data_IF_186039247357
#
_entry.id   IF_186039247357
#
_cell.length_a   1.000
_cell.length_b   1.000
_cell.length_c   1.000
_cell.angle_alpha   90.00
_cell.angle_beta   90.00
_cell.angle_gamma   90.00
#
_symmetry.space_group_name_H-M   'P 1'
#
loop_
_entity.id
_entity.type
_entity.pdbx_description
1 polymer ?
#
# COMPACT_ATOMS: atom_id res chain seq x y z
N UNK A 1 -6.99 19.69 -12.56
CA UNK A 1 -8.58 20.37 -12.68
C UNK A 1 -8.57 20.00 -14.36
N UNK A 2 -9.45 19.95 -15.09
CA UNK A 2 -9.53 19.89 -16.64
C UNK A 2 -9.48 21.41 -16.79
N UNK A 3 -8.96 22.04 -17.99
CA UNK A 3 -8.87 23.32 -17.99
C UNK A 3 -9.52 23.44 -19.67
N UNK A 4 -8.81 22.75 -20.75
CA UNK A 4 -9.06 22.50 -21.94
C UNK A 4 -9.70 20.72 -21.66
N UNK A 5 -11.19 20.56 -23.33
CA UNK A 5 -11.29 19.39 -23.96
C UNK A 5 -10.98 18.86 -25.26
N UNK A 6 -10.28 20.05 -25.79
CA UNK A 6 -10.12 20.05 -27.31
C UNK A 6 -9.23 19.11 -27.76
N UNK A 7 -8.62 18.54 -26.71
CA UNK A 7 -7.15 17.40 -27.03
C UNK A 7 -7.53 16.53 -26.71
N UNK A 8 -6.72 15.34 -26.81
CA UNK A 8 -6.58 14.04 -26.08
C UNK A 8 -7.02 13.85 -24.16
N UNK A 9 -7.41 13.04 -23.72
CA UNK A 9 -7.40 13.05 -22.26
C UNK A 9 -6.56 13.57 -21.34
N UNK A 10 -5.51 13.21 -21.60
CA UNK A 10 -3.99 13.94 -20.91
C UNK A 10 -3.87 15.43 -21.34
N UNK A 11 -4.12 15.53 -22.60
CA UNK A 11 -4.04 17.28 -22.35
C UNK A 11 -5.12 18.16 -21.78
N UNK A 12 -5.21 19.26 -22.04
CA UNK A 12 -6.24 20.18 -21.27
C UNK A 12 -6.15 20.02 -19.42
N UNK A 13 -4.97 19.20 -19.11
CA UNK A 13 -5.30 19.00 -17.66
C UNK A 13 -4.17 20.19 -17.03
N UNK A 14 -4.60 20.99 -16.16
CA UNK A 14 -3.55 21.87 -15.44
C UNK A 14 -3.78 21.28 -13.65
N UNK A 15 -2.49 21.25 -13.23
CA UNK A 15 -2.08 21.01 -11.84
C UNK A 15 -2.27 22.32 -11.05
N UNK A 16 -3.31 22.35 -10.00
CA UNK A 16 -3.38 23.42 -8.86
C UNK A 16 -3.29 23.06 -7.59
N UNK A 17 -2.71 23.81 -6.97
CA UNK A 17 -2.85 23.36 -5.20
C UNK A 17 -3.89 24.13 -4.49
N UNK A 18 -4.42 23.79 -3.55
CA UNK A 18 -5.84 24.13 -3.22
C UNK A 18 -5.52 24.17 -1.86
N UNK A 19 -5.90 25.08 -0.89
CA UNK A 19 -6.00 25.02 0.88
C UNK A 19 -7.35 24.19 0.80
N UNK A 20 -7.41 23.27 1.86
CA UNK A 20 -8.46 22.26 1.89
C UNK A 20 -9.43 23.20 2.92
N UNK A 21 -9.15 24.20 3.43
CA UNK A 21 -10.26 25.09 4.19
C UNK A 21 -10.53 26.37 3.31
N UNK A 22 -10.78 25.65 1.48
CA UNK A 22 -10.94 26.70 0.93
C UNK A 22 -12.56 26.75 1.28
N UNK A 23 -13.45 27.83 0.91
CA UNK A 23 -14.85 27.42 1.22
C UNK A 23 -15.30 26.80 -0.39
N UNK A 24 -16.20 26.03 0.16
CA UNK A 24 -17.11 25.29 -1.10
C UNK A 24 -16.40 23.71 -1.10
N UNK A 25 -15.32 23.65 -0.59
CA UNK A 25 -14.41 21.85 0.06
C UNK A 25 -15.23 21.56 0.64
N UNK A 26 -15.30 19.94 0.97
CA UNK A 26 -16.65 19.60 1.79
C UNK A 26 -15.69 18.05 1.86
N UNK A 27 -15.71 17.91 2.94
CA UNK A 27 -14.34 16.30 3.24
C UNK A 27 -15.39 15.30 4.04
N UNK A 28 -15.93 14.16 3.39
CA UNK A 28 -16.28 13.45 4.72
C UNK A 28 -15.71 12.00 4.58
N UNK A 29 -15.90 11.22 5.36
CA UNK A 29 -14.76 9.99 5.83
C UNK A 29 -15.92 8.64 5.15
N UNK A 30 -14.84 8.07 5.10
CA UNK A 30 -14.70 7.00 4.34
C UNK A 30 -14.69 5.71 5.32
N UNK A 31 -15.34 4.64 5.85
CA UNK A 31 -15.31 4.10 6.69
C UNK A 31 -14.64 2.41 6.22
N UNK A 32 -13.09 2.35 6.25
CA UNK A 32 -12.85 1.12 5.37
C UNK A 32 -13.47 -0.67 5.70
N UNK A 33 -13.47 -1.24 4.46
CA UNK A 33 -13.54 -2.59 5.20
C UNK A 33 -12.99 -3.32 6.46
N UNK A 34 -11.58 -2.75 6.95
CA UNK A 34 -10.91 -2.62 8.26
C UNK A 34 -11.38 -2.12 9.21
N UNK A 35 -12.62 -0.94 9.73
CA UNK A 35 -13.23 -0.56 10.27
C UNK A 35 -13.05 0.58 10.56
N UNK A 36 -11.50 1.46 9.82
CA UNK A 36 -10.83 2.73 9.80
C UNK A 36 -11.45 3.38 8.39
N UNK A 37 -11.34 4.71 9.31
CA UNK A 37 -10.85 5.65 8.55
C UNK A 37 -9.61 6.19 8.33
N UNK A 38 -9.33 6.05 7.04
CA UNK A 38 -8.21 6.67 6.43
C UNK A 38 -7.87 7.07 4.73
N UNK A 39 -9.45 7.11 4.24
CA UNK A 39 -9.39 7.86 3.23
C UNK A 39 -11.16 8.16 3.29
N UNK A 40 -11.02 10.13 2.16
CA UNK A 40 -12.30 10.80 2.63
C UNK A 40 -12.94 10.47 1.07
N UNK A 41 -13.76 10.93 0.53
CA UNK A 41 -14.69 11.61 -0.10
C UNK A 41 -14.43 13.29 -0.24
N UNK A 42 -13.73 13.76 -1.08
CA UNK A 42 -13.89 15.11 -1.47
C UNK A 42 -14.56 16.25 -2.51
N UNK A 43 -15.80 16.87 -1.76
CA UNK A 43 -16.37 17.76 -3.06
C UNK A 43 -16.10 18.95 -3.04
N UNK A 44 -16.19 19.30 -4.14
CA UNK A 44 -16.04 20.93 -4.47
C UNK A 44 -16.87 21.56 -5.51
N UNK A 45 -17.36 21.99 -4.72
CA UNK A 45 -18.91 23.04 -5.06
C UNK A 45 -17.68 24.59 -5.41
N UNK A 46 -18.16 25.31 -6.35
CA UNK A 46 -17.54 26.34 -6.87
C UNK A 46 -16.14 27.10 -6.37
N UNK A 47 -15.73 26.41 -6.01
CA UNK A 47 -13.92 26.33 -5.25
C UNK A 47 -13.40 27.46 -6.39
N UNK A 48 -12.99 28.49 -5.28
CA UNK A 48 -11.70 29.72 -5.71
C UNK A 48 -11.20 29.40 -5.53
N UNK A 49 -9.74 29.46 -6.77
CA UNK A 49 -8.22 29.02 -6.59
C UNK A 49 -7.64 30.16 -7.03
N UNK A 50 -6.28 31.09 -6.24
CA UNK A 50 -5.80 31.74 -7.15
C UNK A 50 -4.29 31.44 -8.42
N UNK A 51 -4.94 32.39 -9.37
CA UNK A 51 -4.01 31.70 -10.20
C UNK A 51 -2.21 31.58 -9.82
N UNK A 52 -2.16 32.03 -8.96
CA UNK A 52 -0.15 31.97 -8.95
C UNK A 52 -0.37 30.46 -8.14
N UNK A 53 -1.20 29.96 -7.76
CA UNK A 53 -1.53 28.27 -7.11
C UNK A 53 -1.26 27.09 -8.77
N UNK A 54 -1.16 27.90 -10.14
CA UNK A 54 -1.30 26.69 -10.63
C UNK A 54 0.51 26.36 -10.67
N UNK A 55 0.50 25.38 -10.87
CA UNK A 55 2.10 23.90 -10.58
C UNK A 55 2.69 24.07 -12.23
N UNK A 56 3.42 24.63 -12.57
CA UNK A 56 3.95 24.65 -14.37
C UNK A 56 3.00 25.02 -15.10
N UNK A 57 2.52 24.90 -16.57
CA UNK A 57 2.24 25.44 -17.56
C UNK A 57 0.40 25.12 -17.36
N UNK A 58 -0.07 26.55 -17.70
CA UNK A 58 -1.89 25.58 -17.94
C UNK A 58 -2.36 24.76 -19.10
N UNK A 59 -3.01 23.79 -19.12
CA UNK A 59 -3.11 22.58 -19.92
C UNK A 59 -1.79 21.36 -20.07
N UNK A 60 -0.96 21.55 -19.44
CA UNK A 60 0.21 20.79 -19.24
C UNK A 60 0.60 20.04 -17.56
N UNK A 61 -0.36 20.18 -17.31
CA UNK A 61 -0.32 19.10 -15.36
C UNK A 61 -0.01 17.56 -15.16
N UNK A 62 -0.64 17.46 -16.33
CA UNK A 62 0.01 15.94 -16.75
C UNK A 62 1.14 15.61 -16.74
N UNK A 63 2.28 16.52 -17.45
CA UNK A 63 3.59 16.63 -16.93
C UNK A 63 3.95 16.66 -16.02
N UNK A 64 3.78 17.51 -14.83
CA UNK A 64 3.72 17.52 -13.35
C UNK A 64 3.31 16.17 -12.95
N UNK A 65 1.73 15.94 -12.66
CA UNK A 65 1.40 14.50 -12.23
C UNK A 65 2.41 13.43 -12.67
N UNK A 66 3.01 13.09 -14.11
CA UNK A 66 3.69 12.00 -13.95
C UNK A 66 5.24 12.51 -13.58
N UNK A 67 5.81 13.62 -13.06
CA UNK A 67 6.86 13.44 -12.27
C UNK A 67 7.01 13.14 -10.80
N UNK A 68 5.62 13.64 -10.29
CA UNK A 68 5.19 12.88 -9.04
C UNK A 68 5.04 11.73 -8.70
N UNK A 69 4.58 11.27 -9.80
CA UNK A 69 4.47 9.35 -9.74
C UNK A 69 5.28 8.81 -10.12
N UNK A 70 6.86 9.26 -10.28
CA UNK A 70 8.04 8.80 -10.57
C UNK A 70 8.50 8.29 -9.16
N UNK A 71 8.33 9.15 -8.41
CA UNK A 71 9.16 8.88 -6.71
C UNK A 71 8.02 8.24 -5.95
N UNK A 72 6.54 8.23 -6.41
CA UNK A 72 5.81 7.25 -5.49
C UNK A 72 6.31 5.95 -5.68
N UNK A 73 6.68 5.50 -6.76
CA UNK A 73 6.74 3.70 -7.63
C UNK A 73 8.13 3.47 -6.72
N UNK A 74 8.81 4.49 -5.82
CA UNK A 74 10.32 3.99 -5.60
C UNK A 74 10.06 3.27 -3.82
N UNK A 75 9.21 2.92 -3.76
CA UNK A 75 8.75 2.08 -2.22
C UNK A 75 9.85 1.54 -1.45
N UNK A 76 10.06 1.60 -0.47
CA UNK A 76 10.85 0.43 0.17
C UNK A 76 9.86 -0.45 0.85
N UNK A 77 9.81 -1.32 0.26
CA UNK A 77 8.90 -2.71 0.88
C UNK A 77 9.34 -3.43 1.53
N UNK A 78 11.22 -3.95 1.53
CA UNK A 78 11.17 -5.19 2.19
C UNK A 78 11.72 -4.96 3.26
N UNK A 79 12.15 -3.75 3.92
CA UNK A 79 11.96 -3.92 5.22
C UNK A 79 11.05 -4.09 6.03
N UNK A 80 9.96 -3.23 5.91
CA UNK A 80 8.23 -3.51 6.44
C UNK A 80 8.14 -4.59 6.43
N UNK A 81 8.50 -5.34 5.32
CA UNK A 81 7.72 -6.98 4.98
C UNK A 81 8.68 -7.77 5.66
N UNK A 82 10.14 -7.91 6.07
CA UNK A 82 10.81 -8.34 7.14
C UNK A 82 10.21 -7.84 8.28
N UNK A 83 10.24 -7.07 8.66
CA UNK A 83 9.84 -6.69 10.03
C UNK A 83 8.35 -7.44 10.35
N UNK A 84 7.16 -7.11 9.46
CA UNK A 84 6.06 -8.09 9.91
C UNK A 84 6.15 -9.95 9.93
N UNK A 85 7.09 -10.29 8.98
CA UNK A 85 7.74 -11.87 9.10
C UNK A 85 8.83 -12.20 10.15
N UNK A 86 9.19 -11.12 10.86
CA UNK A 86 9.25 -11.32 12.15
C UNK A 86 8.89 -11.35 13.40
N UNK A 87 7.38 -10.60 13.18
CA UNK A 87 6.34 -10.54 14.21
C UNK A 87 5.24 -11.99 13.55
N UNK A 88 4.98 -12.53 12.71
CA UNK A 88 5.15 -13.66 12.17
C UNK A 88 5.14 -14.89 13.18
N UNK A 89 6.89 -14.53 13.00
CA UNK A 89 7.64 -15.83 13.60
C UNK A 89 7.74 -15.17 15.73
N UNK A 90 7.25 -14.62 16.32
CA UNK A 90 6.84 -14.15 17.42
C UNK A 90 5.73 -15.03 17.29
N UNK A 91 4.51 -14.72 16.98
CA UNK A 91 3.03 -14.86 16.95
C UNK A 91 2.85 -16.63 17.35
N UNK A 92 4.03 -17.30 15.82
CA UNK A 92 3.81 -18.62 15.67
C UNK A 92 4.73 -19.32 16.61
N UNK A 93 5.53 -18.59 17.71
CA UNK A 93 6.30 -19.24 18.99
C UNK A 93 4.92 -19.65 20.03
N UNK A 94 4.61 -18.52 19.88
CA UNK A 94 3.37 -19.11 21.25
C UNK A 94 1.78 -19.55 21.02
N UNK A 95 1.88 -19.44 19.26
CA UNK A 95 0.23 -19.72 18.92
C UNK A 95 0.41 -21.06 18.15
N UNK A 96 -0.29 -22.27 18.69
CA UNK A 96 -0.71 -23.32 18.58
C UNK A 96 -1.51 -24.37 17.42
N UNK A 97 -0.91 -25.04 16.72
CA UNK A 97 -1.38 -25.76 15.70
C UNK A 97 -2.71 -26.57 16.10
N UNK A 98 -3.14 -27.45 15.43
CA UNK A 98 -4.26 -28.78 15.91
C UNK A 98 -3.92 -29.75 16.65
N UNK A 99 -2.67 -29.81 16.55
CA UNK A 99 -1.81 -31.09 17.49
C UNK A 99 -1.83 -30.67 18.70
N UNK A 100 -1.91 -29.29 19.13
CA UNK A 100 -1.24 -28.63 19.87
C UNK A 100 0.26 -28.09 20.15
N UNK A 101 0.75 -28.66 19.12
CA UNK A 101 2.37 -27.76 19.19
C UNK A 101 2.49 -26.62 18.23
N UNK A 102 4.18 -25.99 18.84
CA UNK A 102 3.49 -24.48 18.25
C UNK A 102 4.04 -24.54 16.65
N UNK A 103 3.33 -23.53 16.14
CA UNK A 103 3.23 -23.54 14.40
C UNK A 103 4.00 -23.36 14.16
N UNK A 104 5.42 -22.94 14.98
CA UNK A 104 7.06 -23.06 14.17
C UNK A 104 7.66 -24.87 14.31
N UNK A 105 6.73 -25.80 14.48
CA UNK A 105 6.72 -27.63 14.64
C UNK A 105 5.61 -27.63 13.60
N UNK A 106 5.28 -26.96 12.90
CA UNK A 106 4.31 -27.33 12.40
C UNK A 106 4.89 -26.84 10.39
N UNK A 107 5.06 -28.29 9.45
CA UNK A 107 5.24 -28.16 8.50
C UNK A 107 4.97 -27.39 7.40
N UNK A 108 3.56 -27.31 7.36
CA UNK A 108 2.95 -26.62 6.32
C UNK A 108 2.99 -24.63 6.65
N UNK A 109 3.18 -24.56 8.07
CA UNK A 109 3.18 -23.26 8.46
C UNK A 109 4.42 -22.82 8.61
N UNK A 110 5.78 -23.86 8.41
CA UNK A 110 6.91 -23.34 8.04
C UNK A 110 7.41 -23.01 6.79
N UNK A 111 6.62 -24.36 5.88
CA UNK A 111 6.58 -24.24 4.60
C UNK A 111 6.56 -22.54 3.91
N UNK A 112 5.34 -22.27 4.43
CA UNK A 112 4.63 -21.21 4.10
C UNK A 112 5.27 -19.90 4.44
N UNK A 113 6.31 -20.16 5.18
CA UNK A 113 7.01 -19.18 6.10
C UNK A 113 8.27 -18.63 5.19
N UNK A 114 8.82 -19.91 4.97
CA UNK A 114 9.77 -20.26 4.53
C UNK A 114 10.04 -19.70 3.14
N UNK A 115 8.91 -19.79 2.47
CA UNK A 115 8.46 -19.68 0.58
C UNK A 115 8.59 -17.66 1.34
N UNK A 116 7.45 -17.33 2.30
CA UNK A 116 7.50 -16.09 2.12
C UNK A 116 8.89 -15.33 2.53
N UNK A 117 9.91 -15.72 3.49
CA UNK A 117 11.08 -15.32 3.34
C UNK A 117 12.15 -15.17 2.32
N UNK A 118 11.98 -16.38 1.44
CA UNK A 118 12.89 -16.05 0.23
C UNK A 118 12.35 -15.23 -0.95
N UNK A 119 10.94 -14.89 -0.81
CA UNK A 119 10.26 -13.91 -1.39
C UNK A 119 10.77 -12.06 -0.98
N UNK A 120 10.72 -12.45 0.25
CA UNK A 120 10.85 -10.79 0.78
C UNK A 120 12.56 -10.44 1.00
N UNK A 121 13.44 -11.74 0.72
CA UNK A 121 14.81 -11.52 0.04
C UNK A 121 15.15 -10.89 -1.12
N UNK A 122 14.47 -12.03 -2.09
CA UNK A 122 14.59 -11.71 -3.56
C UNK A 122 14.22 -9.74 -3.57
N UNK A 123 13.01 -9.64 -2.88
CA UNK A 123 12.68 -8.37 -3.27
C UNK A 123 13.57 -6.92 -2.60
N UNK A 124 14.31 -7.83 -1.40
CA UNK A 124 15.18 -6.58 -0.70
C UNK A 124 16.50 -6.71 -1.62
N UNK A 125 16.81 -7.75 -2.37
CA UNK A 125 17.66 -7.45 -3.56
C UNK A 125 17.77 -7.01 -4.58
N UNK A 126 16.43 -6.47 -5.21
CA UNK A 126 15.89 -6.00 -6.28
C UNK A 126 15.96 -4.72 -6.01
N UNK A 127 15.38 -4.15 -4.54
CA UNK A 127 15.82 -2.95 -3.92
C UNK A 127 16.90 -2.32 -3.95
N UNK A 128 18.01 -2.70 -3.56
CA UNK A 128 19.50 -3.01 -3.45
C UNK A 128 19.44 -2.49 -5.03
N UNK A 129 19.24 -3.36 -6.07
CA UNK A 129 19.25 -3.11 -7.20
C UNK A 129 19.37 -1.67 -8.27
N UNK A 130 17.99 -1.40 -7.59
CA UNK A 130 17.28 -0.23 -8.19
C UNK A 130 17.78 1.13 -7.63
N UNK A 131 17.90 0.96 -6.16
CA UNK A 131 18.66 2.16 -5.56
C UNK A 131 19.87 2.41 -6.27
N UNK A 132 21.02 1.15 -6.20
CA UNK A 132 21.73 1.79 -7.10
C UNK A 132 21.67 2.40 -8.35
N UNK A 133 20.80 1.64 -8.99
CA UNK A 133 20.44 2.72 -10.34
C UNK A 133 20.01 3.85 -10.50
N UNK A 134 19.04 4.07 -9.22
CA UNK A 134 18.66 5.46 -9.14
C UNK A 134 20.18 6.08 -8.80
N UNK A 135 21.31 5.83 -7.95
CA UNK A 135 22.07 6.46 -7.80
C UNK A 135 23.22 7.12 -8.91
N UNK A 136 23.10 6.42 -9.85
CA UNK A 136 23.61 6.29 -11.12
C UNK A 136 22.87 7.22 -11.87
N UNK A 137 21.95 7.22 -12.32
CA UNK A 137 21.06 7.91 -13.25
C UNK A 137 19.91 8.99 -12.80
N UNK A 138 19.96 9.41 -11.38
CA UNK A 138 19.12 10.33 -11.08
C UNK A 138 17.48 10.12 -10.69
N UNK A 139 16.76 8.67 -11.22
CA UNK A 139 15.87 8.37 -11.17
C UNK A 139 15.23 7.03 -10.91
N UNK A 140 14.26 6.72 -10.32
CA UNK A 140 13.94 4.94 -10.67
C UNK A 140 13.69 4.48 -11.51
N UNK A 141 13.25 4.77 -12.85
CA UNK A 141 12.90 4.54 -14.43
C UNK A 141 11.89 3.28 -14.00
N UNK A 142 11.41 2.47 -15.01
CA UNK A 142 10.01 1.55 -15.50
C UNK A 142 10.25 0.19 -14.98
N UNK A 143 12.23 0.16 -14.39
CA UNK A 143 12.33 -0.89 -13.38
C UNK A 143 11.52 -1.00 -12.31
N UNK A 144 11.37 0.27 -11.42
CA UNK A 144 10.55 0.31 -10.07
C UNK A 144 9.37 0.03 -10.20
N UNK A 145 8.56 -0.14 -11.03
CA UNK A 145 7.28 -0.99 -11.10
C UNK A 145 7.11 -2.36 -10.81
N UNK A 146 8.25 -2.89 -10.73
CA UNK A 146 8.61 -4.54 -10.62
C UNK A 146 8.32 -4.54 -8.67
N UNK A 147 8.79 -3.28 -8.20
CA UNK A 147 8.80 -3.44 -6.68
C UNK A 147 7.11 -3.30 -6.14
N UNK A 148 6.79 -2.14 -6.90
CA UNK A 148 5.40 -1.92 -6.42
C UNK A 148 4.61 -3.18 -6.75
N UNK A 149 4.46 -3.85 -7.58
CA UNK A 149 3.77 -4.75 -8.29
C UNK A 149 4.02 -6.48 -7.12
N UNK A 150 5.56 -6.68 -6.86
CA UNK A 150 5.49 -7.24 -6.09
C UNK A 150 5.78 -7.30 -4.62
N UNK A 151 6.26 -6.15 -4.27
CA UNK A 151 5.53 -5.64 -2.78
C UNK A 151 3.96 -5.72 -2.19
N UNK A 152 3.47 -5.06 -3.42
CA UNK A 152 2.27 -5.11 -2.94
C UNK A 152 1.45 -6.66 -2.67
N UNK A 153 2.15 -7.53 -3.71
CA UNK A 153 1.29 -8.92 -3.73
C UNK A 153 2.04 -9.89 -2.00
N UNK A 154 3.23 -9.39 -1.92
CA UNK A 154 3.98 -10.31 -0.88
C UNK A 154 3.86 -9.45 -0.17
N UNK A 155 3.08 -8.03 0.64
CA UNK A 155 2.58 -7.16 1.66
C UNK A 155 1.30 -8.46 1.93
N UNK A 156 0.21 -8.63 0.88
CA UNK A 156 -0.57 -9.68 1.35
C UNK A 156 -0.76 -10.94 1.40
N UNK A 157 0.40 -11.60 1.03
CA UNK A 157 0.95 -12.86 1.44
C UNK A 157 1.31 -13.04 2.93
N UNK A 158 1.75 -12.10 3.62
CA UNK A 158 2.23 -11.47 4.52
C UNK A 158 1.05 -11.75 5.75
N UNK A 159 0.14 -10.26 5.34
CA UNK A 159 -0.92 -10.31 6.15
C UNK A 159 -1.74 -11.62 6.53
N UNK A 160 -2.01 -12.53 5.50
CA UNK A 160 -2.71 -13.67 5.27
C UNK A 160 -2.05 -14.81 5.89
N UNK A 161 -0.85 -14.79 5.95
CA UNK A 161 0.02 -15.66 7.10
C UNK A 161 -0.36 -14.98 8.54
N UNK A 162 -0.19 -14.13 8.52
CA UNK A 162 -0.85 -13.29 9.67
C UNK A 162 -1.82 -14.17 10.35
N UNK A 163 -2.78 -13.77 9.52
CA UNK A 163 -4.20 -14.20 10.11
C UNK A 163 -4.42 -15.78 9.83
N UNK A 164 -3.47 -16.76 9.56
CA UNK A 164 -3.24 -18.29 9.59
C UNK A 164 -3.06 -18.25 10.66
N UNK A 165 -1.94 -17.40 11.41
CA UNK A 165 -1.14 -17.88 12.44
C UNK A 165 -1.79 -17.70 13.52
N UNK A 166 -2.92 -16.79 13.68
CA UNK A 166 -3.72 -15.91 14.92
C UNK A 166 -4.93 -16.96 14.50
N UNK A 167 -5.59 -17.62 13.39
CA UNK A 167 -6.81 -18.49 13.68
C UNK A 167 -8.00 -17.61 13.79
N UNK A 168 -8.93 -18.43 14.71
CA UNK A 168 -9.85 -17.68 14.75
C UNK A 168 -9.82 -17.01 15.88
N UNK A 169 -8.98 -15.94 16.35
CA UNK A 169 -9.24 -15.22 17.19
C UNK A 169 -9.43 -13.61 15.93
N UNK A 170 -8.86 -13.58 14.59
CA UNK A 170 -9.04 -12.68 13.43
C UNK A 170 -10.44 -12.63 13.68
N UNK A 171 -11.55 -13.32 13.85
CA UNK A 171 -13.08 -13.84 13.48
C UNK A 171 -13.84 -12.19 14.08
N UNK A 172 -13.58 -11.53 15.36
CA UNK A 172 -14.32 -10.86 16.21
C UNK A 172 -14.21 -9.82 15.89
N UNK A 173 -14.96 -8.68 15.44
CA UNK A 173 -14.95 -7.23 15.37
C UNK A 173 -14.59 -6.58 16.30
N UNK A 174 -13.35 -5.95 16.44
CA UNK A 174 -12.71 -5.05 17.58
C UNK A 174 -12.47 -3.86 17.43
N UNK A 175 -13.52 -3.12 16.56
CA UNK A 175 -13.57 -1.87 16.42
C UNK A 175 -13.05 -0.87 17.66
N UNK A 176 -13.54 -1.29 18.67
CA UNK A 176 -13.36 -0.55 19.67
C UNK A 176 -12.30 -0.73 20.78
N UNK A 177 -11.89 -1.68 21.06
CA UNK A 177 -11.06 -2.51 21.19
C UNK A 177 -9.08 -2.01 20.87
N UNK A 178 -9.33 -1.64 19.57
CA UNK A 178 -8.37 -0.89 19.10
C UNK A 178 -8.40 0.26 18.78
N UNK A 179 -9.12 0.95 19.53
CA UNK A 179 -9.10 2.34 19.77
C UNK A 179 -7.95 2.97 20.59
N UNK A 180 -6.90 4.08 20.40
CA UNK A 180 -6.23 4.23 21.74
C UNK A 180 -6.65 4.72 22.74
N UNK A 181 -5.90 3.98 24.02
CA UNK A 181 -6.95 4.40 25.29
C UNK A 181 -8.05 3.40 25.34
N UNK A 182 -8.27 3.04 24.60
CA UNK A 182 -10.03 2.02 25.04
C UNK A 182 -9.63 0.70 26.10
N UNK A 183 -10.50 0.74 27.11
CA UNK A 183 -10.39 0.12 28.02
C UNK A 183 -11.54 -1.21 27.66
N UNK A 184 -11.99 -1.24 26.81
CA UNK A 184 -13.04 -2.58 26.35
C UNK A 184 -12.07 -3.71 26.43
N UNK A 185 -12.64 -4.70 26.87
CA UNK A 185 -12.20 -5.94 26.91
C UNK A 185 -11.92 -6.52 26.03
N UNK A 186 -10.55 -7.13 25.68
CA UNK A 186 -9.83 -8.00 24.08
C UNK A 186 -10.61 -9.33 24.04
N UNK A 187 -11.00 -9.64 23.18
CA UNK A 187 -11.01 -11.59 22.48
C UNK A 187 -10.02 -11.83 22.52
N UNK A 188 -9.17 -12.89 22.87
CA UNK A 188 -7.96 -12.63 22.57
C UNK A 188 -7.00 -12.78 22.75
N UNK A 189 -5.77 -12.89 21.76
CA UNK A 189 -4.43 -12.22 22.53
C UNK A 189 -4.35 -11.29 21.96
N UNK A 190 -3.32 -10.26 22.18
CA UNK A 190 -3.08 -8.32 21.77
C UNK A 190 -2.73 -8.48 20.55
N UNK A 191 -2.00 -9.68 19.63
CA UNK A 191 -1.58 -9.75 18.26
C UNK A 191 -3.12 -10.01 17.04
N UNK A 192 -4.05 -10.48 17.93
CA UNK A 192 -5.06 -10.86 17.02
C UNK A 192 -5.74 -9.45 16.44
N UNK A 193 -6.03 -8.00 17.42
CA UNK A 193 -6.57 -7.02 17.46
C UNK A 193 -6.31 -6.35 15.89
N UNK A 194 -5.36 -6.43 15.50
CA UNK A 194 -4.87 -6.07 14.53
C UNK A 194 -4.36 -6.95 12.83
N UNK A 195 -4.50 -7.87 13.27
CA UNK A 195 -3.85 -9.09 12.05
C UNK A 195 -5.13 -8.92 10.73
N UNK A 196 -6.71 -9.28 10.87
CA UNK A 196 -7.72 -9.54 10.07
C UNK A 196 -7.72 -7.98 9.43
N UNK A 197 -8.16 -6.89 10.48
CA UNK A 197 -7.95 -5.52 10.01
C UNK A 197 -7.06 -4.77 8.98
N UNK A 198 -5.40 -5.04 9.15
CA UNK A 198 -4.38 -5.40 7.99
C UNK A 198 -4.88 -6.14 7.19
N UNK A 199 -5.00 -7.36 7.17
CA UNK A 199 -4.98 -7.91 5.77
C UNK A 199 -6.54 -7.25 5.06
N UNK A 200 -7.57 -6.91 5.41
CA UNK A 200 -8.57 -6.35 4.92
C UNK A 200 -8.39 -4.80 3.97
N UNK A 201 -7.22 -3.89 5.15
CA UNK A 201 -6.81 -2.52 4.26
C UNK A 201 -5.93 -2.82 3.29
N UNK A 202 -5.15 -4.13 3.34
CA UNK A 202 -3.98 -4.26 2.72
C UNK A 202 -4.45 -4.88 1.01
N UNK A 203 -5.48 -5.32 1.13
CA UNK A 203 -6.36 -5.69 -0.36
C UNK A 203 -6.43 -4.53 -1.36
N UNK A 204 -6.52 -3.11 -0.57
CA UNK A 204 -6.24 -2.34 -1.82
C UNK A 204 -4.45 -2.07 -2.29
N UNK A 205 -3.86 -2.76 -2.21
CA UNK A 205 -2.16 -2.07 -1.71
C UNK A 205 -2.11 -2.59 -3.65
N UNK A 206 -2.89 -3.96 -4.12
CA UNK A 206 -3.00 -3.70 -5.65
C UNK A 206 -3.26 -3.12 -6.69
N UNK A 207 -4.37 -1.97 -5.80
CA UNK A 207 -4.95 -1.45 -6.72
C UNK A 207 -4.13 0.37 -6.76
N UNK A 208 -4.27 1.01 -5.30
CA UNK A 208 -3.70 2.37 -5.18
C UNK A 208 -2.16 2.30 -5.38
N UNK A 209 -1.89 3.27 -5.77
CA UNK A 209 -0.45 3.67 -5.64
C UNK A 209 0.38 3.26 -7.38
N UNK A 210 -1.00 3.13 -8.04
CA UNK A 210 -1.30 2.24 -9.72
C UNK A 210 -1.09 0.88 -9.21
N UNK A 211 -2.34 0.48 -10.20
CA UNK A 211 -2.55 -0.88 -10.21
C UNK A 211 -1.34 -1.74 -10.78
N UNK A 212 -1.71 -3.11 -10.24
CA UNK A 212 -0.60 -3.83 -10.67
C UNK A 212 -1.02 -4.04 -12.42
N UNK A 213 -1.76 -4.46 -12.94
CA UNK A 213 -2.30 -4.32 -14.57
C UNK A 213 -1.34 -3.36 -14.93
N UNK A 214 -1.08 -1.95 -14.57
CA UNK A 214 -0.76 -0.06 -15.00
C UNK A 214 0.83 -0.89 -15.08
N UNK A 215 1.23 -1.08 -13.38
CA UNK A 215 2.86 -1.63 -13.05
C UNK A 215 3.18 -2.23 -14.31
N UNK A 216 2.57 -3.69 -14.62
CA UNK A 216 2.71 -4.62 -15.25
C UNK A 216 3.36 -4.30 -17.09
N UNK A 217 1.66 -3.57 -17.33
CA UNK A 217 1.83 -2.76 -18.76
C UNK A 217 3.37 -2.12 -18.62
N UNK A 218 3.58 -1.18 -17.91
CA UNK A 218 4.68 -0.05 -17.99
C UNK A 218 5.80 -1.03 -18.10
N UNK A 219 5.92 -1.94 -17.41
CA UNK A 219 7.74 -3.13 -17.50
C UNK A 219 7.49 -4.05 -19.04
N UNK A 220 5.93 -4.11 -18.97
CA UNK A 220 6.03 -4.68 -20.97
C UNK A 220 6.39 -3.57 -21.65
N UNK A 221 6.02 -2.79 -21.81
CA UNK A 221 6.21 -1.58 -22.74
C UNK A 221 7.49 -1.19 -22.49
N UNK A 222 8.31 -0.75 -21.38
CA UNK A 222 9.19 -0.24 -21.23
C UNK A 222 10.81 -0.74 -20.70
N UNK A 223 10.81 -2.08 -20.13
CA UNK A 223 11.81 -2.55 -19.83
C UNK A 223 11.77 -3.82 -20.79
N UNK A 224 10.49 -4.97 -21.58
CA UNK A 224 10.39 -5.85 -22.46
C UNK A 224 10.51 -5.48 -24.01
N UNK A 225 10.20 -4.01 -23.92
CA UNK A 225 9.85 -3.52 -25.80
C UNK A 225 8.74 -4.17 -25.99
N UNK A 226 7.66 -4.51 -25.80
CA UNK A 226 6.67 -5.70 -26.16
C UNK A 226 4.73 -4.46 -26.28
#
# INVERSE_FOLDING_TARGET
VRTDNSGKPQQGITFILIDMDTPGIEIKPIITMAGDHEVNQTFFDNVKVPVENVVGEENDGWTVAKYLLEFERGGNYAAGIQSNIEKIKQIASVERSDTGESLLEDDAFLKSLSETEIKAQALLMTEHRIMADIAERGHPGPASSILKSRGSNLKQEVDMLTVEAVGYYTMPLQNEARQPFSNVEKVGPDHALTAFPSYLNNRASTIYGGSDEVQRNIMAKFVLGL
#
